data_IF_667523029665
#
_entry.id   IF_667523029665
#
_cell.length_a   1.000
_cell.length_b   1.000
_cell.length_c   1.000
_cell.angle_alpha   90.00
_cell.angle_beta   90.00
_cell.angle_gamma   90.00
#
_symmetry.space_group_name_H-M   'P 1'
#
loop_
_entity.id
_entity.type
_entity.pdbx_description
1 polymer ?
#
# COMPACT_ATOMS: atom_id res chain seq x y z
N UNK A 1 -22.34 -3.05 23.13
CA UNK A 1 -23.75 -3.36 22.74
C UNK A 1 -24.86 -3.05 23.42
N UNK A 2 -24.96 -3.18 24.78
CA UNK A 2 -26.03 -2.55 25.55
C UNK A 2 -26.11 -1.44 25.76
N UNK A 3 -24.51 -0.82 25.70
CA UNK A 3 -24.94 0.69 25.99
C UNK A 3 -25.16 1.55 24.26
N UNK A 4 -24.76 0.87 23.41
CA UNK A 4 -25.62 1.53 22.40
C UNK A 4 -26.99 1.32 22.27
N UNK A 5 -27.50 -0.07 22.53
CA UNK A 5 -29.00 -0.43 22.64
C UNK A 5 -29.58 0.56 23.65
N UNK A 6 -28.96 1.21 24.80
CA UNK A 6 -29.63 1.89 25.33
C UNK A 6 -29.83 3.18 24.92
N UNK A 7 -28.74 4.06 23.85
CA UNK A 7 -28.92 5.11 23.40
C UNK A 7 -29.95 5.24 22.21
N UNK A 8 -29.72 4.10 21.46
CA UNK A 8 -30.56 3.77 20.27
C UNK A 8 -32.30 3.51 20.67
N UNK A 9 -32.16 3.36 22.10
CA UNK A 9 -33.74 3.10 22.61
C UNK A 9 -34.66 4.40 22.39
N UNK A 10 -34.04 6.10 22.79
CA UNK A 10 -34.49 6.87 23.32
C UNK A 10 -33.43 7.88 22.24
N UNK A 11 -33.20 7.66 21.09
CA UNK A 11 -32.55 8.57 19.82
C UNK A 11 -33.06 10.43 20.30
N UNK A 12 -34.01 10.78 20.57
CA UNK A 12 -34.49 11.85 20.67
C UNK A 12 -33.93 12.45 22.00
N UNK A 13 -33.06 11.97 22.30
CA UNK A 13 -32.28 12.17 23.62
C UNK A 13 -30.93 12.53 23.79
N UNK A 14 -30.71 12.22 22.53
CA UNK A 14 -28.97 11.96 22.52
C UNK A 14 -28.48 13.16 22.78
N UNK A 15 -28.74 14.75 21.95
CA UNK A 15 -28.26 15.52 22.34
C UNK A 15 -28.29 16.09 23.96
N UNK A 16 -29.68 16.09 24.24
CA UNK A 16 -29.63 16.32 25.68
C UNK A 16 -28.56 15.58 26.67
N UNK A 17 -28.85 14.10 26.55
CA UNK A 17 -27.25 13.43 27.22
C UNK A 17 -26.02 13.87 27.06
N UNK A 18 -25.73 14.09 25.52
CA UNK A 18 -24.64 14.78 25.26
C UNK A 18 -23.66 16.14 25.95
N UNK A 19 -24.98 17.27 26.21
CA UNK A 19 -24.83 18.35 26.32
C UNK A 19 -24.80 18.17 28.17
N UNK A 20 -25.54 17.30 28.69
CA UNK A 20 -25.76 17.32 29.95
C UNK A 20 -24.16 16.75 30.70
N UNK A 21 -23.91 15.33 29.84
CA UNK A 21 -22.52 14.84 29.83
C UNK A 21 -21.06 15.69 29.80
N UNK A 22 -21.23 16.46 28.87
CA UNK A 22 -20.26 17.71 28.25
C UNK A 22 -19.71 18.64 29.45
N UNK A 23 -21.09 19.11 30.27
CA UNK A 23 -21.08 19.59 31.36
C UNK A 23 -20.26 19.53 32.64
N UNK A 24 -20.74 17.59 32.61
CA UNK A 24 -19.96 17.17 33.83
C UNK A 24 -18.13 16.68 33.46
N UNK A 25 -18.30 16.21 32.30
CA UNK A 25 -16.70 15.48 32.00
C UNK A 25 -16.27 15.89 30.50
N UNK A 26 -14.90 16.35 30.33
CA UNK A 26 -14.63 16.77 28.63
C UNK A 26 -13.87 14.95 28.38
N UNK A 27 -13.79 13.89 29.41
CA UNK A 27 -13.49 12.75 28.62
C UNK A 27 -14.77 11.66 29.03
N UNK A 28 -14.95 11.19 27.84
CA UNK A 28 -16.12 9.93 28.08
C UNK A 28 -16.34 9.03 26.85
N UNK A 29 -16.46 7.59 27.03
CA UNK A 29 -16.64 7.04 26.30
C UNK A 29 -17.96 6.63 25.45
N UNK A 30 -18.84 8.15 25.70
CA UNK A 30 -20.04 8.13 24.87
C UNK A 30 -20.35 9.15 23.64
N UNK A 31 -19.68 10.12 24.11
CA UNK A 31 -19.51 11.43 22.97
C UNK A 31 -19.61 11.24 21.65
N UNK A 32 -18.43 10.03 21.20
CA UNK A 32 -18.55 9.27 19.72
C UNK A 32 -19.64 8.73 19.42
N UNK A 33 -20.63 7.90 20.00
CA UNK A 33 -22.02 7.08 19.92
C UNK A 33 -22.81 8.27 20.00
N UNK A 34 -22.81 9.04 20.73
CA UNK A 34 -23.67 10.12 20.80
C UNK A 34 -24.18 10.90 19.64
N UNK A 35 -22.56 11.12 19.43
CA UNK A 35 -22.26 11.94 18.29
C UNK A 35 -23.19 11.34 16.74
N UNK A 36 -22.72 9.87 17.02
CA UNK A 36 -23.41 9.17 15.44
C UNK A 36 -24.38 9.48 15.57
N UNK A 37 -25.44 9.11 16.81
CA UNK A 37 -26.88 9.09 16.67
C UNK A 37 -27.46 9.99 16.51
N UNK A 38 -27.08 11.14 16.77
CA UNK A 38 -27.30 12.35 16.32
C UNK A 38 -26.89 13.43 15.22
N UNK A 39 -26.35 12.51 14.53
CA UNK A 39 -26.08 12.93 13.05
C UNK A 39 -27.31 11.38 12.40
N UNK A 40 -26.71 10.44 12.92
CA UNK A 40 -27.74 9.36 11.89
C UNK A 40 -29.60 9.97 11.86
N UNK A 41 -30.01 10.72 12.82
CA UNK A 41 -31.19 11.25 13.53
C UNK A 41 -31.45 12.27 12.18
N UNK A 42 -30.35 13.34 11.78
CA UNK A 42 -30.40 14.25 10.81
C UNK A 42 -31.35 15.11 11.41
N UNK A 43 -31.78 15.69 12.56
CA UNK A 43 -32.09 16.93 13.05
C UNK A 43 -31.43 17.86 12.91
N UNK A 44 -32.08 18.94 12.27
CA UNK A 44 -30.85 19.84 12.16
C UNK A 44 -30.45 21.10 12.87
N UNK A 45 -31.48 21.10 13.90
CA UNK A 45 -31.96 22.02 15.41
C UNK A 45 -30.15 21.09 15.95
N UNK A 46 -30.43 19.95 16.46
CA UNK A 46 -29.42 19.71 17.15
C UNK A 46 -27.98 19.21 16.70
N UNK A 47 -27.99 18.92 15.37
CA UNK A 47 -26.61 18.62 14.78
C UNK A 47 -25.86 20.21 14.68
N UNK A 48 -26.76 21.46 14.34
CA UNK A 48 -26.50 22.96 14.67
C UNK A 48 -25.96 23.04 15.84
N UNK A 49 -26.66 22.66 16.68
CA UNK A 49 -26.58 22.68 18.68
C UNK A 49 -25.21 22.45 18.11
N UNK A 50 -24.76 20.66 18.56
CA UNK A 50 -23.81 19.97 18.74
C UNK A 50 -22.87 21.18 18.13
N UNK A 51 -22.47 21.52 16.44
CA UNK A 51 -21.46 22.41 15.98
C UNK A 51 -21.22 23.70 16.85
N UNK A 52 -22.30 24.10 17.32
CA UNK A 52 -21.51 25.22 18.04
C UNK A 52 -21.09 24.82 19.93
N UNK A 53 -21.83 23.89 20.37
CA UNK A 53 -20.46 23.49 21.24
C UNK A 53 -18.94 23.23 21.18
N UNK A 54 -19.08 21.85 20.33
CA UNK A 54 -17.84 21.74 19.51
C UNK A 54 -16.87 23.35 18.98
N UNK A 55 -17.53 24.08 18.39
CA UNK A 55 -16.70 25.46 17.87
C UNK A 55 -16.10 26.01 19.31
N UNK A 56 -16.68 26.13 20.47
CA UNK A 56 -16.44 26.73 21.77
C UNK A 56 -15.79 25.78 22.64
N UNK A 57 -15.50 24.95 21.73
CA UNK A 57 -14.45 23.55 23.47
C UNK A 57 -13.48 24.00 23.32
N UNK A 58 -12.50 23.43 24.22
CA UNK A 58 -10.92 24.20 24.53
C UNK A 58 -10.73 22.87 24.44
N UNK A 59 -8.84 22.89 23.66
CA UNK A 59 -8.21 21.61 23.33
C UNK A 59 -8.45 20.16 23.88
N UNK A 60 -8.71 19.97 25.28
CA UNK A 60 -8.52 18.86 25.81
C UNK A 60 -9.98 17.61 25.52
N UNK A 61 -11.19 18.53 24.81
CA UNK A 61 -11.92 17.76 24.70
C UNK A 61 -12.14 16.85 23.09
N UNK A 62 -12.08 15.97 23.28
CA UNK A 62 -12.04 15.07 21.38
C UNK A 62 -12.77 15.93 20.52
N UNK A 63 -12.93 17.15 20.07
CA UNK A 63 -13.58 17.46 18.65
C UNK A 63 -13.74 16.85 17.57
N UNK A 64 -12.30 16.22 17.00
CA UNK A 64 -11.94 15.64 15.89
C UNK A 64 -12.79 14.28 16.10
N UNK A 65 -12.82 13.39 17.02
CA UNK A 65 -13.41 12.21 17.19
C UNK A 65 -14.98 12.90 16.85
N UNK A 66 -15.75 13.65 17.96
CA UNK A 66 -17.08 13.86 17.88
C UNK A 66 -17.53 14.41 16.29
N UNK A 67 -16.37 15.25 15.97
CA UNK A 67 -16.89 15.72 14.61
C UNK A 67 -17.05 14.39 13.42
N UNK A 68 -16.18 13.25 13.39
CA UNK A 68 -15.74 12.28 12.49
C UNK A 68 -17.22 11.35 12.93
N UNK A 69 -17.77 10.74 13.92
CA UNK A 69 -18.47 10.58 14.38
C UNK A 69 -20.01 10.84 13.84
N UNK A 70 -20.20 12.31 14.43
CA UNK A 70 -21.39 12.69 13.49
C UNK A 70 -21.69 13.09 12.07
N UNK A 71 -20.13 13.25 10.90
CA UNK A 71 -20.07 12.75 10.41
C UNK A 71 -20.48 11.79 9.61
N UNK A 72 -20.25 10.29 10.37
CA UNK A 72 -20.75 9.16 9.63
C UNK A 72 -21.84 8.89 10.17
N UNK A 73 -22.68 9.28 11.15
CA UNK A 73 -23.98 9.20 11.46
C UNK A 73 -24.87 10.24 10.26
N UNK A 74 -24.30 11.36 9.77
CA UNK A 74 -25.42 11.99 8.65
C UNK A 74 -24.66 11.17 7.34
N UNK A 75 -23.84 10.91 6.97
CA UNK A 75 -23.73 9.63 5.60
C UNK A 75 -24.40 8.86 5.73
N UNK A 76 -25.05 8.56 6.96
CA UNK A 76 -25.93 6.95 7.12
C UNK A 76 -27.25 7.21 6.83
N UNK A 77 -27.60 8.53 7.39
CA UNK A 77 -28.99 8.90 6.48
C UNK A 77 -29.11 9.62 5.39
N UNK A 78 -27.65 9.95 4.74
CA UNK A 78 -28.01 10.59 3.29
C UNK A 78 -27.55 11.86 3.12
N UNK A 79 -27.16 12.47 4.24
CA UNK A 79 -26.36 14.00 4.28
C UNK A 79 -24.98 14.16 4.80
N UNK A 80 -24.58 15.21 4.55
CA UNK A 80 -23.33 15.67 4.90
C UNK A 80 -22.90 16.36 5.77
N UNK A 81 -21.63 16.86 6.56
CA UNK A 81 -21.20 17.63 7.09
C UNK A 81 -20.97 18.62 6.38
N UNK A 82 -20.96 19.01 4.90
CA UNK A 82 -21.13 20.15 4.06
C UNK A 82 -22.27 20.71 4.10
N UNK A 83 -23.46 20.09 3.72
CA UNK A 83 -24.82 20.80 3.95
C UNK A 83 -24.40 21.40 4.98
N UNK A 84 -23.96 21.71 6.24
CA UNK A 84 -23.79 22.66 7.42
C UNK A 84 -22.83 23.71 7.27
N UNK A 85 -23.06 24.94 7.24
CA UNK A 85 -21.79 25.99 7.30
C UNK A 85 -21.15 25.78 8.60
N UNK A 86 -21.88 25.60 9.65
CA UNK A 86 -21.24 25.66 11.00
C UNK A 86 -20.09 24.57 10.99
N UNK A 87 -20.14 23.82 10.56
CA UNK A 87 -19.26 22.38 10.43
C UNK A 87 -17.76 22.84 9.60
N UNK A 88 -17.93 23.70 9.06
CA UNK A 88 -16.85 24.14 8.24
C UNK A 88 -15.71 25.41 9.25
N UNK A 89 -16.50 26.08 9.98
CA UNK A 89 -15.62 27.21 11.22
C UNK A 89 -15.27 26.31 12.10
N UNK A 90 -16.37 24.87 12.48
CA UNK A 90 -15.53 23.75 13.47
C UNK A 90 -14.09 23.04 12.89
N UNK A 91 -14.47 22.88 11.59
CA UNK A 91 -13.14 21.88 10.58
C UNK A 91 -12.12 23.29 10.30
N UNK A 92 -12.34 24.67 10.30
CA UNK A 92 -11.05 25.51 10.03
C UNK A 92 -10.16 24.96 11.30
N UNK A 93 -10.68 25.35 12.61
CA UNK A 93 -9.42 24.81 13.55
C UNK A 93 -8.93 24.20 13.68
N UNK A 94 -8.86 22.69 13.44
CA UNK A 94 -9.07 21.37 13.93
C UNK A 94 -8.08 21.08 12.27
N UNK A 95 -8.33 21.70 10.84
CA UNK A 95 -7.58 21.47 9.95
C UNK A 95 -6.16 22.35 10.08
N UNK A 96 -6.02 23.33 10.69
CA UNK A 96 -4.84 24.00 11.48
C UNK A 96 -4.11 23.03 11.82
N UNK A 97 -4.39 23.27 13.19
CA UNK A 97 -4.09 22.28 14.50
C UNK A 97 -3.47 20.77 13.42
N UNK A 98 -3.97 19.89 12.85
CA UNK A 98 -4.13 18.74 11.94
C UNK A 98 -2.87 18.92 11.17
N UNK A 99 -2.38 20.16 10.59
CA UNK A 99 -1.20 20.22 10.02
C UNK A 99 -0.22 20.67 10.45
N UNK A 100 -0.35 21.39 11.52
CA UNK A 100 0.38 21.87 12.52
C UNK A 100 1.19 20.74 13.17
N UNK A 101 0.59 19.56 13.42
CA UNK A 101 0.67 17.86 13.68
C UNK A 101 1.54 17.53 12.68
N UNK A 102 0.78 17.64 11.69
CA UNK A 102 1.98 16.37 10.24
C UNK A 102 3.23 16.95 9.79
N UNK A 103 3.14 18.88 10.36
CA UNK A 103 4.33 19.44 9.97
C UNK A 103 5.56 19.38 11.19
N UNK A 104 5.22 18.80 12.38
CA UNK A 104 6.29 18.73 13.82
C UNK A 104 6.96 17.70 13.34
N UNK A 105 8.12 17.64 13.56
CA UNK A 105 8.80 16.29 13.73
C UNK A 105 8.87 15.80 14.66
N UNK A 106 9.15 14.42 15.13
CA UNK A 106 8.77 14.36 16.35
C UNK A 106 7.24 13.77 17.10
N UNK A 107 6.78 13.94 16.13
CA UNK A 107 5.13 13.57 16.64
C UNK A 107 5.13 11.68 16.40
N UNK A 108 3.63 11.37 17.29
CA UNK A 108 3.88 10.11 17.39
C UNK A 108 2.80 9.32 15.77
N UNK A 109 2.80 8.43 15.50
CA UNK A 109 2.30 7.96 14.17
C UNK A 109 0.80 7.60 14.35
N UNK A 110 0.40 7.82 16.05
CA UNK A 110 -1.07 7.62 16.31
C UNK A 110 -1.91 9.20 16.21
N UNK A 111 -0.97 10.21 16.60
CA UNK A 111 -1.32 11.35 16.32
C UNK A 111 -1.49 12.22 15.12
N UNK A 112 0.00 11.77 14.11
CA UNK A 112 -0.22 12.04 12.66
C UNK A 112 -1.45 11.17 11.82
N UNK A 113 -1.95 10.27 12.29
CA UNK A 113 -3.01 9.08 11.75
C UNK A 113 -3.92 10.26 12.04
N UNK A 114 -4.59 10.84 13.44
CA UNK A 114 -5.82 11.39 13.43
C UNK A 114 -5.59 12.83 13.01
N UNK A 115 -4.45 13.26 12.39
CA UNK A 115 -4.53 14.86 11.46
C UNK A 115 -4.88 14.01 10.36
N UNK A 116 -4.50 12.83 9.84
CA UNK A 116 -4.57 12.81 8.66
C UNK A 116 -6.03 12.56 8.32
N UNK A 117 -6.90 12.11 9.82
CA UNK A 117 -8.23 11.90 9.04
C UNK A 117 -9.07 13.15 9.20
N UNK A 118 -8.65 14.03 10.10
CA UNK A 118 -9.49 15.72 9.96
C UNK A 118 -9.25 16.04 8.44
N UNK A 119 -7.70 16.05 8.09
CA UNK A 119 -7.99 16.40 6.53
C UNK A 119 -8.61 15.68 5.25
N UNK A 120 -8.63 14.50 5.84
CA UNK A 120 -9.73 13.93 4.71
C UNK A 120 -11.39 14.02 5.27
N UNK A 121 -11.72 14.57 6.47
CA UNK A 121 -12.91 15.11 6.58
C UNK A 121 -13.47 16.28 6.70
N UNK A 122 -12.41 17.14 6.00
CA UNK A 122 -12.75 18.29 5.66
C UNK A 122 -13.30 18.93 4.50
N UNK A 123 -12.58 18.99 3.54
CA UNK A 123 -13.26 19.41 2.07
C UNK A 123 -11.67 18.64 1.24
N UNK A 124 -11.86 18.42 0.11
CA UNK A 124 -11.06 18.28 -1.03
C UNK A 124 -9.77 18.91 -1.47
N UNK A 125 -10.05 20.49 -0.99
CA UNK A 125 -9.03 21.15 -0.81
C UNK A 125 -7.71 20.59 -0.23
N UNK A 126 -7.95 19.82 0.49
CA UNK A 126 -6.22 19.00 1.26
C UNK A 126 -6.27 17.97 0.68
N UNK A 127 -6.20 17.80 -0.56
CA UNK A 127 -6.27 16.56 -1.18
C UNK A 127 -4.61 16.55 -1.45
N UNK A 128 -3.82 17.75 -1.43
CA UNK A 128 -2.65 17.89 -2.00
C UNK A 128 -1.93 17.51 -0.52
N UNK A 129 -2.31 18.26 0.51
CA UNK A 129 -2.01 17.95 2.06
C UNK A 129 -1.66 16.38 2.04
N UNK A 130 -2.29 15.46 1.73
CA UNK A 130 -2.68 14.31 2.00
C UNK A 130 -1.21 13.57 1.13
N UNK A 131 -1.36 14.21 -0.29
CA UNK A 131 -0.63 13.42 -1.70
C UNK A 131 1.44 13.55 -0.58
N UNK A 132 1.38 15.20 -0.26
CA UNK A 132 2.60 15.00 0.80
C UNK A 132 3.03 13.98 1.23
N UNK A 133 1.85 13.08 1.81
CA UNK A 133 2.47 12.52 2.99
C UNK A 133 2.90 11.31 2.39
N UNK A 134 2.81 11.11 0.96
CA UNK A 134 3.07 9.54 0.58
C UNK A 134 4.68 9.77 -0.06
N UNK A 135 5.41 9.66 1.21
CA UNK A 135 6.88 9.97 1.15
C UNK A 135 7.44 9.24 2.06
N UNK A 136 8.69 8.52 1.51
CA UNK A 136 9.05 7.68 2.21
C UNK A 136 9.93 7.91 4.26
N UNK A 137 10.14 9.27 4.14
CA UNK A 137 9.93 9.84 5.75
C UNK A 137 9.17 9.69 6.58
N UNK A 138 8.14 9.28 5.96
CA UNK A 138 6.73 8.95 6.59
C UNK A 138 6.62 7.44 7.52
N UNK A 139 6.18 6.99 8.05
CA UNK A 139 5.95 5.81 8.51
C UNK A 139 4.46 5.42 7.50
N UNK A 140 5.05 3.75 7.58
CA UNK A 140 4.01 3.07 6.70
C UNK A 140 2.74 3.20 6.82
N UNK A 141 2.51 3.20 8.43
CA UNK A 141 0.56 3.32 8.55
C UNK A 141 0.52 5.04 8.22
N UNK A 142 1.21 6.00 8.58
CA UNK A 142 0.80 7.23 8.23
C UNK A 142 0.23 7.35 6.84
N UNK A 143 1.54 6.77 6.30
CA UNK A 143 1.00 6.71 4.68
C UNK A 143 -0.52 5.98 4.10
N UNK A 144 -0.93 4.93 4.78
CA UNK A 144 -1.71 4.27 4.62
C UNK A 144 -3.07 4.68 4.45
N UNK A 145 -2.87 5.53 6.07
CA UNK A 145 -3.88 6.28 6.05
C UNK A 145 -4.32 7.52 5.28
N UNK A 146 -3.22 7.97 4.62
CA UNK A 146 -3.35 9.31 3.85
C UNK A 146 -3.96 8.54 2.37
N UNK A 147 -3.23 7.18 1.97
CA UNK A 147 -4.32 6.55 0.87
C UNK A 147 -5.47 6.32 1.41
N UNK A 148 -6.09 6.15 2.56
CA UNK A 148 -7.56 5.62 2.60
C UNK A 148 -8.45 6.71 2.57
N UNK A 149 -7.98 8.17 3.07
CA UNK A 149 -8.64 9.24 2.86
C UNK A 149 -8.49 9.78 1.38
N UNK A 150 -7.37 9.52 0.34
CA UNK A 150 -7.21 9.80 -0.93
C UNK A 150 -8.53 8.67 -1.73
N UNK A 151 -8.75 7.38 -1.07
CA UNK A 151 -9.38 6.67 -1.48
C UNK A 151 -10.59 7.05 -1.55
N UNK A 152 -11.56 7.21 -0.19
CA UNK A 152 -12.53 7.90 0.07
C UNK A 152 -12.55 9.10 -0.36
N UNK A 153 -12.16 10.57 -0.74
CA UNK A 153 -12.59 11.67 -1.18
C UNK A 153 -11.39 12.27 -2.29
N UNK A 154 -10.82 11.51 -2.70
CA UNK A 154 -9.96 11.28 -4.12
C UNK A 154 -11.32 11.45 -5.43
N UNK A 155 -10.37 12.78 -5.91
CA UNK A 155 -10.92 13.44 -7.75
C UNK A 155 -10.13 12.90 -8.43
N UNK A 156 -10.89 12.35 -9.89
CA UNK A 156 -10.34 11.87 -10.91
C UNK A 156 -8.62 12.48 -11.09
N UNK A 157 -8.79 13.66 -10.53
CA UNK A 157 -7.18 14.06 -10.18
C UNK A 157 -6.32 13.86 -9.82
N UNK A 158 -6.80 13.07 -8.63
CA UNK A 158 -5.77 12.21 -7.46
C UNK A 158 -5.07 10.85 -8.10
N UNK A 159 -5.85 10.37 -9.19
CA UNK A 159 -5.18 9.37 -9.99
C UNK A 159 -4.16 9.53 -10.83
N UNK A 160 -3.81 10.48 -11.25
CA UNK A 160 -2.57 11.06 -12.18
C UNK A 160 -1.18 11.00 -10.98
N UNK A 161 -1.75 11.91 -9.92
CA UNK A 161 -0.30 11.90 -8.87
C UNK A 161 -0.15 11.03 -8.02
N UNK A 162 -1.36 9.94 -7.89
CA UNK A 162 -0.80 8.68 -7.34
C UNK A 162 0.03 7.88 -8.08
N UNK A 163 -0.41 7.77 -9.62
CA UNK A 163 0.23 7.14 -10.30
C UNK A 163 1.71 7.46 -10.70
N UNK A 164 1.68 8.61 -10.73
CA UNK A 164 2.99 9.69 -10.63
C UNK A 164 4.26 8.74 -9.40
N UNK A 165 3.50 8.97 -8.27
CA UNK A 165 4.31 8.68 -7.25
C UNK A 165 4.45 7.46 -7.04
N UNK A 166 4.05 6.15 -7.52
CA UNK A 166 4.32 4.79 -7.37
C UNK A 166 5.80 4.36 -7.29
N UNK A 167 6.41 4.83 -8.11
CA UNK A 167 7.95 4.42 -8.33
C UNK A 167 8.42 4.70 -6.84
N UNK A 168 8.33 6.03 -6.27
CA UNK A 168 8.86 6.42 -4.80
C UNK A 168 8.02 5.51 -3.79
N UNK A 169 7.04 4.66 -3.96
CA UNK A 169 6.71 4.15 -2.60
C UNK A 169 7.66 2.96 -1.90
N UNK A 170 7.17 2.54 -1.34
CA UNK A 170 7.70 1.21 -0.67
C UNK A 170 6.74 0.19 -1.13
N UNK A 171 7.16 -1.42 -0.98
CA UNK A 171 6.20 -2.05 -1.45
C UNK A 171 4.94 -2.39 -0.88
N UNK A 172 4.94 -2.12 0.68
CA UNK A 172 3.73 -2.14 1.74
C UNK A 172 2.63 -1.03 0.95
N UNK A 173 2.78 0.37 0.75
CA UNK A 173 2.74 0.96 0.58
C UNK A 173 2.15 1.30 -1.03
N UNK A 174 2.93 1.04 -1.57
CA UNK A 174 2.61 0.63 -3.37
C UNK A 174 1.65 -0.60 -3.34
N UNK A 175 1.51 -1.32 -2.94
CA UNK A 175 0.67 -2.43 -3.38
C UNK A 175 -0.33 -1.81 -2.91
N UNK A 176 -0.82 -0.74 -1.60
CA UNK A 176 -2.11 -0.35 -1.22
C UNK A 176 -2.62 0.82 -1.87
N UNK A 177 -1.90 1.38 -2.75
CA UNK A 177 -1.82 2.73 -3.35
C UNK A 177 -2.18 2.03 -4.83
N UNK A 178 -2.08 0.99 -5.40
CA UNK A 178 -2.52 0.09 -6.53
C UNK A 178 -3.65 -0.36 -6.44
N UNK A 179 -4.22 -1.12 -4.98
CA UNK A 179 -5.36 -1.44 -4.99
C UNK A 179 -6.35 -0.11 -4.55
N UNK A 180 -6.02 1.19 -4.17
CA UNK A 180 -6.91 2.11 -4.46
C UNK A 180 -7.60 2.66 -5.53
N UNK A 181 -5.95 2.54 -6.51
CA UNK A 181 -6.32 3.01 -8.20
C UNK A 181 -7.65 1.86 -8.87
N UNK A 182 -6.97 0.36 -8.21
CA UNK A 182 -8.32 -0.29 -8.81
C UNK A 182 -9.69 -0.15 -8.29
N UNK A 183 -10.30 0.58 -7.55
CA UNK A 183 -11.36 0.48 -6.82
C UNK A 183 -12.75 1.57 -7.78
N UNK A 184 -11.83 2.13 -8.90
CA UNK A 184 -12.74 3.00 -9.29
C UNK A 184 -12.08 3.40 -11.17
N UNK A 185 -13.47 2.56 -12.00
CA UNK A 185 -13.07 2.45 -13.35
C UNK A 185 -12.21 3.18 -14.19
N UNK A 186 -12.64 4.76 -13.95
CA UNK A 186 -11.76 6.02 -14.40
C UNK A 186 -10.76 6.06 -13.89
N UNK A 187 -10.18 5.35 -12.52
CA UNK A 187 -9.01 5.38 -12.31
C UNK A 187 -8.01 4.33 -12.62
N UNK A 188 -8.60 3.07 -12.76
CA UNK A 188 -8.14 1.85 -13.31
C UNK A 188 -8.30 2.51 -15.08
N UNK A 189 -8.40 3.19 -15.76
CA UNK A 189 -8.41 3.63 -17.27
C UNK A 189 -7.20 4.66 -16.79
N UNK A 190 -7.13 5.82 -16.01
CA UNK A 190 -5.84 6.73 -16.08
C UNK A 190 -4.50 5.79 -15.97
N UNK A 191 -4.37 4.26 -15.09
CA UNK A 191 -3.66 3.48 -14.53
C UNK A 191 -3.11 3.21 -15.74
N UNK A 192 -3.95 2.22 -16.31
CA UNK A 192 -3.60 1.68 -17.70
C UNK A 192 -3.10 2.17 -19.06
N UNK A 193 -3.60 3.44 -19.11
CA UNK A 193 -3.51 4.56 -20.26
C UNK A 193 -1.54 4.83 -19.59
N UNK A 194 -1.51 4.80 -18.32
CA UNK A 194 -0.13 5.03 -18.16
C UNK A 194 1.12 4.26 -18.17
N UNK A 195 0.92 3.11 -17.69
CA UNK A 195 1.58 1.67 -17.93
C UNK A 195 1.58 1.75 -19.89
N UNK A 196 0.58 1.73 -20.50
CA UNK A 196 0.59 1.91 -21.98
C UNK A 196 1.84 2.78 -22.03
N UNK A 197 1.64 4.19 -22.20
CA UNK A 197 2.44 5.28 -22.27
C UNK A 197 4.09 5.32 -21.87
N UNK A 198 4.13 4.96 -20.85
CA UNK A 198 4.96 4.86 -19.93
C UNK A 198 5.94 3.74 -20.28
N UNK A 199 5.41 2.45 -20.50
CA UNK A 199 5.85 1.82 -20.31
C UNK A 199 6.71 0.83 -19.15
N UNK A 200 5.97 1.39 -17.85
CA UNK A 200 6.58 1.18 -16.53
C UNK A 200 5.51 0.68 -15.64
N UNK A 201 5.80 0.04 -14.86
CA UNK A 201 4.87 -0.68 -13.90
C UNK A 201 3.88 -2.33 -14.40
N UNK A 202 4.11 -2.46 -15.89
CA UNK A 202 3.29 -3.60 -15.81
C UNK A 202 3.63 -5.18 -15.23
N UNK A 203 4.97 -4.92 -14.70
CA UNK A 203 5.08 -6.06 -13.69
C UNK A 203 4.70 -5.63 -12.04
N UNK A 204 4.25 -4.84 -12.09
CA UNK A 204 3.75 -4.48 -10.38
C UNK A 204 2.34 -4.54 -10.29
N UNK A 205 2.01 -4.71 -11.45
CA UNK A 205 0.53 -5.47 -11.30
C UNK A 205 0.44 -6.87 -11.43
N UNK A 206 -0.17 -7.75 -9.92
CA UNK A 206 -0.22 -8.87 -9.53
C UNK A 206 -0.63 -9.58 -10.46
N UNK A 207 -0.52 -10.79 -10.59
CA UNK A 207 -1.67 -11.69 -11.72
C UNK A 207 -2.55 -11.99 -10.95
N UNK A 208 -2.96 -11.71 -9.66
CA UNK A 208 -4.76 -11.77 -9.30
C UNK A 208 -4.85 -10.07 -9.87
N UNK A 209 -4.61 -9.04 -9.72
CA UNK A 209 -5.02 -8.11 -10.48
C UNK A 209 -5.08 -8.19 -11.52
N UNK A 210 -3.79 -8.48 -12.62
CA UNK A 210 -3.98 -8.56 -14.08
C UNK A 210 -5.41 -10.16 -14.14
N UNK A 211 -5.43 -10.35 -14.32
CA UNK A 211 -6.45 -11.69 -14.02
C UNK A 211 -7.93 -10.92 -14.08
N UNK A 212 -8.02 -9.92 -12.76
CA UNK A 212 -8.97 -9.53 -12.46
C UNK A 212 -9.33 -8.13 -13.47
N UNK A 213 -8.12 -7.62 -14.30
CA UNK A 213 -8.67 -6.83 -15.03
C UNK A 213 -8.70 -7.51 -16.48
N UNK A 214 -8.44 -8.25 -16.48
CA UNK A 214 -8.52 -9.09 -18.09
C UNK A 214 -9.98 -9.48 -18.12
N UNK A 215 -10.51 -9.61 -17.02
CA UNK A 215 -12.48 -9.99 -17.08
C UNK A 215 -13.07 -9.24 -16.17
N UNK A 216 -12.66 -8.12 -16.54
CA UNK A 216 -13.19 -6.75 -16.12
C UNK A 216 -14.63 -6.45 -16.55
N UNK A 217 -15.47 -5.72 -16.19
CA UNK A 217 -16.95 -5.48 -16.73
C UNK A 217 -16.78 -4.58 -18.01
N UNK A 218 -16.17 -3.48 -17.74
CA UNK A 218 -15.57 -2.56 -18.37
C UNK A 218 -15.12 -2.93 -19.61
N UNK A 219 -15.65 -2.81 -20.83
CA UNK A 219 -15.24 -3.40 -22.34
C UNK A 219 -13.27 -2.39 -22.25
N UNK A 220 -13.61 -1.67 -22.17
CA UNK A 220 -12.42 -0.40 -22.26
C UNK A 220 -11.29 -0.53 -21.52
N UNK A 221 -11.76 -0.91 -20.62
CA UNK A 221 -10.66 -1.73 -19.43
C UNK A 221 -10.45 -2.71 -19.55
N UNK A 222 -11.36 -4.00 -20.27
CA UNK A 222 -10.58 -5.25 -20.39
C UNK A 222 -9.64 -5.01 -21.83
N UNK A 223 -10.25 -4.29 -22.96
CA UNK A 223 -9.58 -3.93 -23.72
C UNK A 223 -7.92 -3.78 -23.90
N UNK A 224 -7.74 -2.39 -22.77
CA UNK A 224 -6.29 -2.24 -22.05
C UNK A 224 -5.87 -3.26 -21.47
N UNK A 225 -6.26 -3.91 -20.72
CA UNK A 225 -5.76 -4.96 -19.92
C UNK A 225 -5.07 -6.08 -21.06
N UNK A 226 -5.96 -6.45 -22.12
CA UNK A 226 -5.62 -7.02 -23.02
C UNK A 226 -4.45 -6.87 -23.60
N UNK A 227 -4.38 -5.54 -23.89
CA UNK A 227 -2.85 -5.30 -24.78
C UNK A 227 -2.11 -5.41 -23.72
N UNK A 228 -2.34 -5.32 -22.58
CA UNK A 228 -1.11 -4.68 -21.80
C UNK A 228 -0.42 -6.23 -21.14
N UNK A 229 -1.52 -7.02 -20.83
CA UNK A 229 -1.01 -8.12 -19.34
C UNK A 229 -1.69 -9.19 -20.88
N UNK A 230 -1.88 -9.78 -21.68
CA UNK A 230 -1.72 -10.70 -22.78
C UNK A 230 -0.47 -11.16 -23.21
N UNK A 231 -0.58 -12.34 -22.67
CA UNK A 231 1.45 -12.96 -23.25
C UNK A 231 1.44 -12.37 -24.12
N UNK A 232 3.01 -11.34 -23.60
CA UNK A 232 3.76 -10.82 -24.53
C UNK A 232 4.77 -11.84 -24.32
N UNK A 233 5.60 -12.03 -26.06
CA UNK A 233 6.84 -12.92 -26.39
C UNK A 233 7.52 -11.87 -25.68
N UNK A 234 8.30 -12.18 -24.75
CA UNK A 234 9.76 -11.63 -24.64
C UNK A 234 10.84 -12.07 -24.92
N UNK A 235 11.86 -10.87 -25.10
CA UNK A 235 13.16 -11.34 -25.97
C UNK A 235 13.56 -12.85 -25.75
N UNK A 236 13.62 -13.49 -23.89
CA UNK A 236 14.02 -14.24 -22.89
C UNK A 236 13.44 -15.59 -23.89
N UNK A 237 11.93 -15.13 -24.15
CA UNK A 237 11.24 -16.82 -24.83
C UNK A 237 11.99 -17.70 -25.43
N UNK A 238 12.94 -16.96 -26.21
CA UNK A 238 14.11 -18.11 -26.97
C UNK A 238 14.99 -18.72 -26.06
N UNK A 239 15.56 -18.11 -24.81
CA UNK A 239 16.02 -18.94 -24.09
C UNK A 239 15.35 -19.93 -23.34
N UNK A 240 14.31 -19.73 -23.31
CA UNK A 240 13.25 -20.04 -22.33
C UNK A 240 12.83 -21.92 -23.08
N UNK A 241 12.22 -21.24 -24.43
CA UNK A 241 12.47 -22.59 -25.20
C UNK A 241 13.41 -23.22 -25.26
N UNK A 242 14.86 -23.07 -25.72
CA UNK A 242 15.94 -23.73 -25.82
C UNK A 242 15.86 -24.33 -24.48
N UNK A 243 15.98 -23.86 -23.64
CA UNK A 243 16.31 -24.56 -22.14
C UNK A 243 14.62 -25.83 -21.64
N UNK A 244 14.09 -25.54 -22.57
CA UNK A 244 13.08 -26.99 -22.47
C UNK A 244 13.81 -27.87 -22.56
N UNK A 245 14.96 -28.13 -23.30
CA UNK A 245 15.40 -29.41 -23.68
C UNK A 245 16.04 -30.18 -22.63
N UNK A 246 16.39 -29.48 -21.20
CA UNK A 246 16.60 -29.94 -20.65
C UNK A 246 15.75 -30.92 -19.51
N UNK A 247 14.72 -30.79 -20.03
CA UNK A 247 13.23 -31.20 -19.12
C UNK A 247 13.65 -32.93 -20.00
N UNK A 248 14.42 -33.30 -20.95
CA UNK A 248 14.83 -34.73 -21.41
C UNK A 248 15.94 -34.96 -21.04
N UNK A 249 16.40 -34.49 -20.48
CA UNK A 249 17.81 -35.20 -19.46
C UNK A 249 17.28 -35.74 -18.64
N UNK A 250 18.23 -36.68 -17.88
CA UNK A 250 17.96 -37.45 -16.50
C UNK A 250 19.29 -36.24 -15.72
N UNK A 251 18.25 -35.72 -14.70
CA UNK A 251 19.11 -34.74 -14.26
C UNK A 251 19.99 -35.86 -12.70
N UNK A 252 20.91 -35.09 -12.21
CA UNK A 252 21.19 -35.94 -10.97
C UNK A 252 21.27 -34.69 -9.40
N UNK A 253 20.75 -34.90 -8.58
CA UNK A 253 20.13 -34.24 -7.77
C UNK A 253 21.66 -33.83 -6.64
N UNK A 254 22.66 -34.41 -6.57
CA UNK A 254 23.93 -33.74 -5.99
C UNK A 254 24.30 -33.02 -6.90
N UNK A 255 24.88 -33.30 -8.35
CA UNK A 255 25.19 -32.41 -9.17
C UNK A 255 24.03 -30.58 -9.21
N UNK A 256 22.79 -31.00 -9.03
CA UNK A 256 22.21 -30.05 -8.79
C UNK A 256 22.35 -29.28 -7.39
N UNK A 257 22.76 -29.68 -6.07
CA UNK A 257 23.22 -28.83 -5.31
C UNK A 257 24.92 -28.12 -5.00
N UNK A 258 25.14 -28.42 -6.20
CA UNK A 258 26.89 -28.28 -6.87
C UNK A 258 26.18 -26.78 -7.25
N UNK A 259 25.56 -27.06 -7.99
CA UNK A 259 24.39 -25.65 -9.41
C UNK A 259 23.95 -25.05 -8.16
N UNK A 260 23.43 -25.15 -7.32
CA UNK A 260 22.40 -24.30 -6.28
C UNK A 260 23.53 -23.55 -5.83
N UNK A 261 24.63 -24.23 -4.93
CA UNK A 261 25.51 -23.36 -4.25
C UNK A 261 26.16 -22.46 -4.97
N UNK A 262 26.64 -23.11 -6.46
CA UNK A 262 26.99 -21.69 -6.95
C UNK A 262 26.48 -20.68 -6.95
N UNK A 263 25.31 -20.67 -7.75
CA UNK A 263 24.54 -20.33 -8.44
C UNK A 263 23.47 -18.89 -7.61
N UNK A 264 22.58 -20.00 -6.78
CA UNK A 264 21.33 -19.67 -6.12
C UNK A 264 21.58 -19.61 -4.43
N UNK A 265 22.73 -20.06 -3.49
CA UNK A 265 22.79 -20.10 -2.49
C UNK A 265 22.81 -18.72 -1.66
N UNK A 266 23.83 -17.93 -2.71
CA UNK A 266 23.84 -15.95 -2.30
C UNK A 266 22.68 -15.51 -1.74
N UNK A 267 21.31 -15.79 -2.68
CA UNK A 267 19.82 -15.27 -2.04
C UNK A 267 18.75 -16.31 -1.87
N UNK A 268 19.18 -17.60 -2.22
CA UNK A 268 18.01 -18.15 -1.71
C UNK A 268 18.15 -19.41 -1.02
N UNK A 269 17.07 -19.66 0.27
CA UNK A 269 17.26 -20.58 1.36
C UNK A 269 16.70 -21.94 0.69
N UNK A 270 17.49 -23.35 1.04
CA UNK A 270 17.17 -24.73 0.97
C UNK A 270 17.57 -25.16 2.62
N UNK A 271 16.71 -25.47 3.62
CA UNK A 271 16.71 -26.17 4.77
C UNK A 271 17.75 -25.02 5.01
N UNK A 272 18.73 -25.25 5.74
CA UNK A 272 19.43 -24.31 6.64
C UNK A 272 20.58 -23.51 5.55
N UNK A 273 20.71 -24.09 4.51
CA UNK A 273 21.74 -23.53 3.67
C UNK A 273 21.59 -22.12 2.70
N UNK A 274 21.78 -21.15 2.69
CA UNK A 274 21.61 -19.53 2.19
C UNK A 274 20.64 -18.67 2.75
N UNK A 275 20.63 -17.99 1.91
CA UNK A 275 19.71 -16.43 2.65
C UNK A 275 18.13 -16.72 2.16
N UNK A 276 17.41 -15.80 3.22
CA UNK A 276 16.11 -14.86 2.74
C UNK A 276 15.93 -13.79 2.01
N UNK A 277 16.69 -13.97 0.74
CA UNK A 277 16.59 -12.60 -0.13
C UNK A 277 15.97 -12.73 -1.17
N UNK A 278 16.17 -13.98 -1.56
CA UNK A 278 14.74 -14.36 -2.35
C UNK A 278 13.84 -15.64 -2.18
N UNK A 279 13.14 -15.99 -2.48
CA UNK A 279 11.53 -16.57 -1.76
C UNK A 279 12.47 -18.05 -1.87
N UNK A 280 12.09 -18.90 -0.46
CA UNK A 280 12.25 -20.25 -0.18
C UNK A 280 12.15 -21.06 -1.29
N UNK A 281 13.40 -21.86 -2.13
CA UNK A 281 13.38 -22.83 -2.95
C UNK A 281 12.88 -23.96 -2.84
N UNK A 282 12.63 -24.29 -1.14
CA UNK A 282 11.73 -25.66 -1.07
C UNK A 282 10.26 -25.07 -1.61
N UNK A 283 9.83 -24.44 -1.73
CA UNK A 283 8.46 -23.52 -2.57
C UNK A 283 8.29 -24.62 -4.10
N UNK A 284 9.64 -24.49 -4.70
CA UNK A 284 9.67 -24.62 -5.88
C UNK A 284 8.70 -26.50 -6.24
N UNK A 285 9.22 -27.30 -5.15
CA UNK A 285 8.86 -28.83 -4.75
C UNK A 285 7.25 -28.82 -5.61
N UNK A 286 6.71 -28.10 -5.68
CA UNK A 286 4.89 -27.96 -6.00
C UNK A 286 4.74 -27.05 -7.27
N UNK A 287 5.46 -26.29 -7.68
CA UNK A 287 5.67 -25.98 -9.30
C UNK A 287 6.17 -26.89 -10.41
N UNK A 288 5.27 -26.20 -11.56
CA UNK A 288 5.46 -27.17 -12.60
C UNK A 288 7.22 -26.76 -13.41
N UNK A 289 7.60 -27.48 -13.89
CA UNK A 289 9.15 -27.50 -14.41
C UNK A 289 9.20 -25.86 -15.33
N UNK A 290 7.96 -25.86 -15.98
CA UNK A 290 8.56 -24.74 -17.43
C UNK A 290 7.74 -23.61 -15.89
N UNK A 291 7.34 -22.98 -15.54
CA UNK A 291 7.35 -22.01 -14.82
C UNK A 291 8.44 -21.77 -14.02
N UNK A 292 8.63 -23.09 -13.42
CA UNK A 292 10.08 -22.46 -12.52
C UNK A 292 11.17 -21.96 -13.70
N UNK A 293 11.55 -22.87 -14.73
CA UNK A 293 12.29 -22.66 -15.80
C UNK A 293 12.21 -21.39 -16.26
N UNK A 294 11.14 -20.31 -16.21
CA UNK A 294 10.84 -19.54 -16.81
C UNK A 294 11.11 -18.34 -15.75
N UNK A 295 11.05 -18.41 -14.23
CA UNK A 295 11.50 -17.57 -13.16
C UNK A 295 12.90 -18.06 -12.94
N UNK A 296 13.72 -19.17 -13.44
CA UNK A 296 14.87 -19.06 -13.37
C UNK A 296 15.37 -18.29 -14.71
N UNK A 297 15.37 -18.29 -15.69
CA UNK A 297 15.87 -17.63 -16.98
C UNK A 297 15.44 -16.29 -17.36
N UNK A 298 13.82 -15.64 -16.75
CA UNK A 298 13.61 -14.36 -17.29
C UNK A 298 12.74 -13.77 -15.86
N UNK A 299 13.73 -14.00 -14.83
CA UNK A 299 13.13 -13.31 -13.64
C UNK A 299 12.51 -11.74 -13.60
N UNK A 300 12.16 -11.05 -14.79
CA UNK A 300 11.59 -9.81 -15.06
C UNK A 300 10.18 -10.11 -15.11
N UNK A 301 10.19 -11.43 -15.62
CA UNK A 301 8.89 -11.43 -16.70
C UNK A 301 7.57 -11.56 -15.12
N UNK A 302 7.99 -12.19 -14.49
CA UNK A 302 6.70 -11.96 -12.97
C UNK A 302 7.85 -11.48 -11.64
N UNK A 303 7.87 -10.25 -11.28
CA UNK A 303 8.65 -9.77 -10.00
C UNK A 303 7.38 -9.04 -9.20
N UNK A 304 7.44 -10.17 -8.41
CA UNK A 304 6.60 -10.17 -6.97
C UNK A 304 7.18 -8.54 -6.19
N UNK A 305 5.65 -7.88 -6.20
CA UNK A 305 6.31 -6.48 -5.39
C UNK A 305 7.19 -6.68 -4.41
N UNK A 306 7.42 -7.42 -3.67
CA UNK A 306 8.36 -7.31 -2.24
C UNK A 306 9.81 -8.41 -2.71
N UNK A 307 9.75 -8.61 -3.86
CA UNK A 307 11.46 -9.18 -4.62
C UNK A 307 11.93 -7.96 -5.44
N UNK A 308 11.21 -6.55 -5.48
CA UNK A 308 12.07 -5.57 -6.45
C UNK A 308 13.39 -5.28 -5.96
N UNK A 309 14.49 -4.46 -6.77
CA UNK A 309 15.39 -4.07 -6.40
C UNK A 309 15.02 -2.92 -6.26
N UNK A 310 15.27 -1.89 -5.20
CA UNK A 310 15.34 -0.42 -4.46
C UNK A 310 16.46 0.37 -4.34
N UNK A 311 16.39 1.40 -5.20
CA UNK A 311 17.59 2.16 -4.53
C UNK A 311 16.66 3.69 -3.67
N UNK A 312 18.20 3.52 -2.40
CA UNK A 312 17.36 4.46 -1.44
C UNK A 312 19.00 5.43 -1.38
N UNK A 313 17.88 6.76 -1.80
CA UNK A 313 19.42 7.59 -1.55
C UNK A 313 19.34 8.33 0.09
N UNK A 314 19.96 8.60 0.60
CA UNK A 314 19.90 9.06 1.88
C UNK A 314 20.40 10.86 1.86
N UNK A 315 19.98 11.30 2.63
CA UNK A 315 20.07 12.65 2.92
C UNK A 315 21.91 13.43 3.03
N UNK A 316 22.61 12.46 2.99
CA UNK A 316 24.13 12.91 2.72
C UNK A 316 24.82 12.52 1.24
N UNK A 317 23.40 11.66 0.75
CA UNK A 317 24.31 11.63 -0.93
C UNK A 317 24.83 10.37 -1.23
N UNK A 318 24.65 9.36 -0.46
CA UNK A 318 24.91 8.13 -0.19
C UNK A 318 23.60 7.17 -0.70
N UNK A 319 23.57 6.33 -1.90
CA UNK A 319 22.75 5.65 -2.76
C UNK A 319 22.97 4.25 -2.30
N UNK A 320 21.73 3.71 -1.62
CA UNK A 320 22.06 2.17 -1.13
C UNK A 320 20.90 1.14 -1.93
N UNK A 321 21.35 0.35 -2.26
CA UNK A 321 21.03 -0.72 -3.12
C UNK A 321 20.29 -2.01 -2.66
N UNK A 322 18.87 -2.50 -3.34
CA UNK A 322 19.01 -3.67 -2.43
C UNK A 322 17.43 -4.10 -2.35
N UNK A 323 16.75 -5.20 -1.70
CA UNK A 323 15.47 -5.58 -1.77
C UNK A 323 14.97 -4.97 -0.31
N UNK A 324 13.99 -4.45 -0.26
CA UNK A 324 13.20 -4.03 1.24
C UNK A 324 13.04 -5.17 1.71
N UNK A 325 13.63 -5.66 3.03
CA UNK A 325 13.57 -7.03 3.77
C UNK A 325 12.48 -6.87 4.78
N UNK A 326 12.03 -5.78 5.68
CA UNK A 326 11.75 -5.11 6.79
C UNK A 326 11.77 -3.42 6.21
N UNK A 327 9.98 -3.17 6.87
CA UNK A 327 9.84 -1.88 7.15
C UNK A 327 9.07 -2.08 8.50
N UNK A 328 9.62 -0.70 9.31
CA UNK A 328 9.61 -0.43 10.67
C UNK A 328 8.61 1.18 10.30
N UNK A 329 8.53 1.60 11.66
CA UNK A 329 8.52 3.25 12.16
C UNK A 329 9.18 4.03 11.95
N UNK A 330 10.56 2.94 12.50
CA UNK A 330 11.63 3.65 12.48
C UNK A 330 12.45 3.65 11.48
N UNK A 331 12.69 2.75 10.89
CA UNK A 331 13.46 2.84 9.42
C UNK A 331 13.30 1.16 8.44
N UNK A 332 13.92 1.31 7.49
CA UNK A 332 13.72 0.29 6.58
C UNK A 332 15.51 -0.52 6.53
N UNK A 333 15.05 -1.90 6.54
CA UNK A 333 16.02 -2.91 6.19
C UNK A 333 16.10 -3.22 4.71
N UNK A 334 17.52 -2.89 3.77
CA UNK A 334 17.70 -3.49 2.76
C UNK A 334 18.64 -4.46 2.32
N UNK A 335 18.26 -5.70 1.89
CA UNK A 335 18.60 -6.95 1.88
C UNK A 335 19.53 -7.12 0.18
N UNK A 336 20.42 -7.68 0.73
CA UNK A 336 21.70 -8.21 -0.76
C UNK A 336 21.95 -9.59 -0.53
N UNK A 337 22.30 -9.63 -1.76
CA UNK A 337 22.96 -11.33 -2.32
C UNK A 337 24.08 -11.25 -1.07
N UNK A 338 24.17 -12.60 -0.54
CA UNK A 338 24.90 -12.91 0.69
C UNK A 338 24.67 -12.54 1.98
N UNK A 339 23.21 -12.71 2.39
CA UNK A 339 22.26 -11.95 3.33
C UNK A 339 23.40 -10.84 3.79
N UNK A 340 23.41 -9.97 3.21
CA UNK A 340 24.14 -8.74 3.64
C UNK A 340 22.74 -7.87 3.83
N UNK A 341 22.68 -7.16 5.02
CA UNK A 341 21.50 -6.35 5.25
C UNK A 341 22.28 -5.01 5.76
N UNK A 342 21.25 -3.98 5.45
CA UNK A 342 21.59 -2.54 5.36
C UNK A 342 20.76 -1.80 6.21
N UNK A 343 20.40 -1.25 7.51
CA UNK A 343 19.35 -0.60 8.22
C UNK A 343 19.79 0.57 7.85
N UNK A 344 18.99 1.18 7.37
CA UNK A 344 18.48 2.77 6.95
C UNK A 344 17.26 3.44 8.05
N UNK A 345 17.75 4.44 9.18
CA UNK A 345 16.35 5.14 9.73
C UNK A 345 15.77 6.22 8.69
N UNK A 346 14.65 5.90 8.90
CA UNK A 346 13.78 6.87 7.63
C UNK A 346 14.27 8.46 7.73
N UNK A 347 14.46 9.06 9.17
CA UNK A 347 14.71 10.33 9.18
C UNK A 347 16.36 10.65 7.95
N UNK A 348 16.95 10.08 7.76
CA UNK A 348 18.04 10.04 6.84
C UNK A 348 17.44 9.62 5.23
N UNK A 349 16.67 9.19 4.98
CA UNK A 349 15.98 8.90 3.73
C UNK A 349 15.94 10.44 3.03
N UNK A 350 16.37 10.13 2.09
CA UNK A 350 15.73 11.46 0.57
C UNK A 350 14.70 10.43 0.28
N UNK A 351 15.02 9.59 -0.72
CA UNK A 351 14.15 9.38 -1.96
C UNK A 351 14.38 7.60 -1.92
N UNK A 352 13.37 7.14 -2.26
CA UNK A 352 12.96 5.66 -2.55
C UNK A 352 12.75 5.53 -4.14
N UNK A 353 13.41 4.90 -5.02
CA UNK A 353 13.21 4.53 -6.29
C UNK A 353 12.92 2.62 -6.43
N UNK A 354 11.48 2.11 -6.52
CA UNK A 354 11.46 0.70 -7.49
C UNK A 354 12.25 1.23 -9.12
N UNK A 355 13.46 0.05 -8.79
CA UNK A 355 14.05 -0.14 -10.25
C UNK A 355 12.67 -0.81 -11.16
N UNK A 356 11.76 -1.39 -10.87
CA UNK A 356 10.83 -1.96 -11.76
C UNK A 356 11.81 -3.24 -12.31
N UNK A 357 12.93 -3.94 -11.48
CA UNK A 357 13.18 -4.86 -11.97
C UNK A 357 13.75 -5.55 -10.73
N UNK A 358 13.61 -7.75 -11.00
CA UNK A 358 14.08 -8.30 -9.86
C UNK A 358 15.36 -8.39 -9.39
N UNK A 359 15.45 -8.40 -8.38
CA UNK A 359 17.11 -8.23 -7.67
C UNK A 359 17.39 -9.33 -7.95
N UNK A 360 17.01 -10.78 -8.60
CA UNK A 360 17.58 -11.90 -9.08
C UNK A 360 18.44 -11.28 -10.43
N UNK A 361 19.66 -12.14 -11.00
CA UNK A 361 20.11 -11.49 -12.01
C UNK A 361 19.64 -12.05 -13.35
N UNK A 362 19.47 -11.35 -14.62
CA UNK A 362 19.45 -12.12 -15.91
C UNK A 362 20.92 -12.66 -16.04
N UNK A 363 20.95 -13.73 -16.96
CA UNK A 363 21.93 -14.21 -17.92
C UNK A 363 22.56 -15.39 -17.11
N UNK A 364 21.62 -16.34 -16.27
CA UNK A 364 21.96 -17.70 -15.52
C UNK A 364 22.45 -18.53 -16.51
N UNK A 365 22.08 -18.58 -17.68
CA UNK A 365 21.99 -19.62 -19.02
C UNK A 365 23.62 -19.53 -19.41
N UNK A 366 24.16 -18.35 -19.58
CA UNK A 366 25.76 -18.29 -19.61
C UNK A 366 26.56 -19.11 -18.74
N UNK A 367 26.27 -19.62 -17.42
CA UNK A 367 27.06 -20.10 -16.67
C UNK A 367 26.21 -21.47 -16.36
N UNK A 368 25.24 -21.81 -16.30
CA UNK A 368 24.43 -23.22 -16.25
C UNK A 368 23.75 -23.99 -17.56
N UNK A 369 24.42 -24.56 -17.93
CA UNK A 369 24.52 -25.36 -19.26
C UNK A 369 22.97 -26.16 -19.31
N UNK A 370 22.53 -26.78 -20.36
CA UNK A 370 21.44 -27.63 -20.51
C UNK A 370 21.48 -28.92 -19.49
N UNK A 371 22.65 -29.92 -19.46
CA UNK A 371 22.74 -30.62 -17.96
C UNK A 371 22.40 -30.51 -16.65
N UNK A 372 23.25 -29.16 -16.52
CA UNK A 372 23.34 -28.15 -14.68
C UNK A 372 22.36 -27.99 -14.18
N UNK A 373 21.35 -27.60 -15.63
CA UNK A 373 20.01 -26.91 -15.74
C UNK A 373 18.78 -28.13 -14.64
N UNK A 374 19.15 -29.22 -15.52
CA UNK A 374 18.53 -30.69 -15.37
C UNK A 374 18.97 -30.96 -14.05
N UNK A 375 19.98 -30.91 -13.66
CA UNK A 375 20.73 -31.44 -12.28
C UNK A 375 19.76 -30.47 -11.12
N UNK A 376 20.01 -29.63 -11.33
CA UNK A 376 19.71 -28.15 -10.94
C UNK A 376 18.09 -28.76 -10.11
N UNK A 377 17.04 -28.83 -11.70
CA UNK A 377 16.01 -29.19 -11.01
C UNK A 377 15.60 -30.33 -10.31
N UNK A 378 16.75 -31.59 -10.69
CA UNK A 378 16.31 -32.76 -9.58
C UNK A 378 16.37 -32.51 -8.43
N UNK A 379 17.71 -31.78 -7.94
CA UNK A 379 17.80 -31.42 -6.53
C UNK A 379 16.68 -30.42 -6.03
N UNK A 380 16.30 -29.59 -6.91
CA UNK A 380 15.12 -28.84 -6.57
C UNK A 380 13.77 -29.50 -6.34
N UNK A 381 13.74 -30.83 -6.35
CA UNK A 381 12.28 -31.43 -6.64
C UNK A 381 12.61 -32.58 -5.70
N UNK A 382 13.74 -33.01 -5.40
CA UNK A 382 14.55 -33.81 -3.90
C UNK A 382 13.61 -33.06 -2.40
#
# INVERSE_FOLDING_TARGET
>A
WIRFAVLSARPETAFDVFWELKNQTHQSSLFEPLAFVIGARHEKSEVVALLRILEKTSSNFPVAAVMSKLGEGLKSSGANLSDYPKAAEVMVGLVEEARMVLKRDGVSSGKQIEAVKILGQADDQFLSDLHQLLVPSRTVEVQQAALAEIAEFGRRSSAGKLIDQLPELSPSVRSEATEVLLRRDAWVEDLLVSIEKKKTFTHQISQAQQKRLLKHPSPTIQKLAKKLFSAKKTPRDKIVQKYKAALKLAGDANKGLEVFRKNCVACHRHGEEGYAIGPDVATVKNRDYESALIQILDPNREILANFEQYFVTLKNGQTVSGRIVRESASGLTLGRAGGVESEILRKNIKSIISSGRSLMPEGLEAVIDLQSMSDLWAFLKS
#
